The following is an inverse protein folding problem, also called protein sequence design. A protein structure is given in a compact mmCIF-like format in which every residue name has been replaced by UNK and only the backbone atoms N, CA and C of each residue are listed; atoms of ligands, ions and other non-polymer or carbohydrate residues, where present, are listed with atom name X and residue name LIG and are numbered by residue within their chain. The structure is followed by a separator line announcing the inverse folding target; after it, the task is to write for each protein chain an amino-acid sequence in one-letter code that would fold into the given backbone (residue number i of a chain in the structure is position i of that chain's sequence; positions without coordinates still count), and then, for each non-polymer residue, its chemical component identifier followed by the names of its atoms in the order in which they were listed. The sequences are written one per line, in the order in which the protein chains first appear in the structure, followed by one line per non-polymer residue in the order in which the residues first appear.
data_IF_626435988696
#
_entry.id   IF_626435988696
#
_cell.length_a   1.000
_cell.length_b   1.000
_cell.length_c   1.000
_cell.angle_alpha   90.00
_cell.angle_beta   90.00
_cell.angle_gamma   90.00
#
_symmetry.space_group_name_H-M   'P 1'
#
loop_
_entity.id
_entity.type
_entity.pdbx_description
1 polymer ?
#
# COMPACT_ATOMS: atom_id res chain seq x y z
N UNK A 1 -30.46 18.62 11.89
CA UNK A 1 -30.93 17.44 11.59
C UNK A 1 -30.78 17.06 10.61
N UNK A 2 -29.86 15.98 10.01
CA UNK A 2 -29.73 15.41 8.92
C UNK A 2 -28.95 16.42 7.70
N UNK A 3 -27.95 16.52 7.85
CA UNK A 3 -27.04 16.84 6.64
C UNK A 3 -26.15 15.78 5.99
N UNK A 4 -26.35 14.90 4.88
CA UNK A 4 -26.21 13.97 3.91
C UNK A 4 -24.66 14.28 4.32
N UNK A 5 -23.72 13.31 4.71
CA UNK A 5 -22.44 13.51 4.09
C UNK A 5 -22.43 13.30 2.67
N UNK A 6 -21.55 14.05 2.40
CA UNK A 6 -21.53 13.83 1.17
C UNK A 6 -20.37 12.71 0.16
N UNK A 7 -21.05 12.38 -0.69
CA UNK A 7 -20.50 11.24 -1.58
C UNK A 7 -19.47 12.37 -2.51
N UNK A 8 -18.32 12.17 -1.49
CA UNK A 8 -17.20 12.61 -2.63
C UNK A 8 -16.34 11.39 -2.55
N UNK A 9 -16.40 10.26 -3.60
CA UNK A 9 -15.67 9.41 -4.19
C UNK A 9 -15.35 9.77 -5.18
N UNK A 10 -14.21 10.72 -5.30
CA UNK A 10 -13.28 10.43 -6.54
C UNK A 10 -13.09 9.29 -6.92
N UNK A 11 -13.43 8.61 -7.69
CA UNK A 11 -13.03 7.00 -8.41
C UNK A 11 -11.99 7.43 -8.96
N UNK A 12 -10.54 7.37 -8.66
CA UNK A 12 -9.64 7.64 -9.55
C UNK A 12 -9.71 6.16 -10.35
N UNK A 13 -10.71 5.99 -11.85
CA UNK A 13 -10.79 5.26 -12.16
C UNK A 13 -9.65 4.59 -12.94
N UNK A 14 -9.14 3.44 -12.98
CA UNK A 14 -7.97 3.23 -13.36
C UNK A 14 -7.92 2.56 -15.18
N UNK A 15 -7.24 3.25 -16.18
CA UNK A 15 -7.11 2.84 -17.60
C UNK A 15 -7.36 1.22 -17.90
N UNK A 16 -8.73 1.16 -18.15
CA UNK A 16 -8.96 -0.36 -18.75
C UNK A 16 -7.74 -0.63 -19.52
N UNK A 17 -6.20 -1.89 -18.94
CA UNK A 17 -5.37 -2.35 -19.89
C UNK A 17 -6.02 -4.07 -20.82
N UNK A 18 -6.36 -3.98 -22.35
CA UNK A 18 -6.62 -5.22 -22.71
C UNK A 18 -5.89 -6.41 -21.63
N UNK A 19 -7.13 -7.83 -21.39
CA UNK A 19 -6.47 -8.64 -21.12
C UNK A 19 -5.92 -9.70 -22.21
N UNK A 20 -4.42 -9.68 -22.28
CA UNK A 20 -3.39 -10.64 -23.16
C UNK A 20 -2.94 -11.39 -22.00
N UNK A 21 -3.18 -12.92 -21.44
CA UNK A 21 -2.65 -13.83 -20.91
C UNK A 21 -1.30 -14.10 -21.09
N UNK A 22 -0.53 -13.49 -20.08
CA UNK A 22 0.64 -13.76 -19.51
C UNK A 22 1.07 -14.27 -17.79
N UNK A 23 -0.35 -15.68 -17.37
CA UNK A 23 0.32 -15.33 -16.04
C UNK A 23 1.69 -16.63 -16.00
N UNK A 24 2.59 -15.82 -16.10
CA UNK A 24 4.42 -15.99 -15.55
C UNK A 24 4.14 -15.51 -14.03
N UNK A 25 4.63 -15.91 -13.33
CA UNK A 25 4.85 -15.73 -12.02
C UNK A 25 5.55 -14.29 -11.99
N UNK A 26 5.13 -13.07 -11.91
CA UNK A 26 5.42 -11.86 -11.90
C UNK A 26 6.99 -12.50 -11.16
N UNK A 27 8.02 -11.45 -11.07
CA UNK A 27 9.33 -11.79 -10.51
C UNK A 27 9.16 -11.94 -9.03
N UNK A 28 10.19 -12.75 -8.18
CA UNK A 28 9.46 -13.16 -7.09
C UNK A 28 10.24 -11.99 -6.13
N UNK A 29 9.55 -10.92 -5.63
CA UNK A 29 10.13 -9.72 -5.13
C UNK A 29 10.05 -9.93 -3.46
N UNK A 30 10.38 -9.30 -2.52
CA UNK A 30 10.82 -10.14 -1.32
C UNK A 30 10.88 -8.73 0.05
N UNK A 31 10.04 -8.38 0.63
CA UNK A 31 9.83 -7.89 1.95
C UNK A 31 9.50 -8.53 2.91
N UNK A 32 10.73 -7.78 4.03
CA UNK A 32 10.47 -8.70 5.38
C UNK A 32 10.21 -7.31 6.37
N UNK A 33 9.76 -7.50 7.50
CA UNK A 33 9.26 -6.48 8.32
C UNK A 33 9.59 -7.03 9.78
N UNK A 34 10.63 -6.26 10.71
CA UNK A 34 10.57 -6.86 12.06
C UNK A 34 10.31 -5.91 13.22
N UNK A 35 9.42 -6.42 13.80
CA UNK A 35 8.71 -5.19 14.63
C UNK A 35 9.34 -5.82 16.33
N UNK A 36 10.46 -5.02 17.04
CA UNK A 36 10.61 -5.15 17.64
C UNK A 36 10.28 -3.89 19.03
N UNK A 37 10.50 -4.09 20.62
CA UNK A 37 9.73 -3.39 20.89
C UNK A 37 9.40 -2.06 21.08
N UNK A 38 10.59 -1.09 20.38
CA UNK A 38 10.85 0.27 20.54
C UNK A 38 10.58 0.51 18.95
N UNK A 39 10.74 -0.11 17.93
CA UNK A 39 11.42 0.02 16.44
C UNK A 39 10.83 -0.81 15.74
N UNK A 40 10.65 -0.48 14.46
CA UNK A 40 10.23 -1.02 13.29
C UNK A 40 11.34 -0.97 12.28
N UNK A 41 12.06 -2.42 11.74
CA UNK A 41 12.68 -2.79 10.42
C UNK A 41 11.91 -2.81 9.41
N UNK A 42 12.37 -2.58 8.69
CA UNK A 42 11.71 -2.52 7.22
C UNK A 42 12.82 -3.23 5.65
N UNK A 43 13.10 -4.04 5.18
CA UNK A 43 14.18 -4.32 4.30
C UNK A 43 12.73 -4.40 2.71
N UNK A 44 13.57 -4.38 1.81
CA UNK A 44 13.34 -4.71 -0.10
C UNK A 44 14.04 -5.24 -0.07
N UNK A 45 13.65 -6.06 -1.29
CA UNK A 45 14.62 -6.03 -2.57
C UNK A 45 14.80 -5.26 -3.16
N UNK A 46 15.63 -4.79 -4.05
CA UNK A 46 15.93 -3.51 -5.08
C UNK A 46 16.36 -3.81 -6.51
N UNK A 47 15.63 -4.78 -6.63
CA UNK A 47 15.88 -5.86 -8.28
C UNK A 47 14.08 -5.62 -8.96
N UNK A 48 14.08 -5.13 -9.82
CA UNK A 48 13.58 -4.86 -11.12
C UNK A 48 13.52 -5.80 -12.10
N UNK A 49 12.98 -6.68 -12.25
CA UNK A 49 13.31 -8.15 -13.27
C UNK A 49 12.01 -7.76 -14.29
N UNK A 50 12.35 -8.05 -15.39
CA UNK A 50 11.36 -8.67 -16.37
C UNK A 50 11.46 -9.93 -17.04
N UNK A 51 10.95 -11.01 -17.24
CA UNK A 51 11.44 -12.14 -17.62
C UNK A 51 12.78 -12.77 -16.87
N UNK A 52 13.49 -12.99 -17.83
CA UNK A 52 14.96 -13.08 -17.59
C UNK A 52 15.88 -12.42 -17.34
N UNK A 53 15.55 -11.41 -17.43
CA UNK A 53 16.20 -9.30 -17.55
C UNK A 53 15.87 -9.22 -16.47
N UNK A 54 17.19 -8.85 -15.63
CA UNK A 54 16.92 -7.78 -14.75
C UNK A 54 17.12 -6.38 -15.45
N UNK A 55 16.15 -4.93 -15.27
CA UNK A 55 15.94 -4.06 -16.08
C UNK A 55 16.49 -2.81 -14.99
N UNK A 56 16.67 -3.10 -13.78
CA UNK A 56 16.39 -2.33 -12.42
C UNK A 56 17.35 -3.07 -11.14
N UNK A 57 18.74 -2.65 -11.05
CA UNK A 57 19.35 -2.95 -9.44
C UNK A 57 19.27 -1.95 -8.38
N UNK A 58 18.63 -0.89 -8.49
CA UNK A 58 18.25 0.01 -7.88
C UNK A 58 16.42 0.40 -8.06
N UNK A 59 15.35 -0.35 -7.40
CA UNK A 59 14.47 -0.11 -7.48
C UNK A 59 14.23 0.05 -5.77
N UNK A 60 13.19 1.09 -5.52
CA UNK A 60 12.82 1.18 -4.20
C UNK A 60 11.44 1.13 -4.54
N UNK A 61 11.03 -0.07 -3.48
CA UNK A 61 9.64 -0.28 -3.58
C UNK A 61 8.85 0.10 -1.92
N UNK A 62 9.26 1.00 -1.73
CA UNK A 62 9.24 1.63 -0.24
C UNK A 62 8.49 3.15 -0.88
N UNK A 63 7.36 3.11 -0.07
CA UNK A 63 6.54 4.68 -0.61
C UNK A 63 6.60 5.11 0.80
N UNK A 64 7.07 6.42 1.23
CA UNK A 64 6.57 7.14 2.63
C UNK A 64 5.32 7.93 2.24
N UNK A 65 4.83 7.30 2.75
CA UNK A 65 3.30 8.22 3.28
C UNK A 65 3.50 9.31 4.10
N UNK A 66 3.97 9.15 5.45
CA UNK A 66 4.23 10.42 6.50
C UNK A 66 5.38 10.48 6.77
N UNK A 67 5.71 11.30 8.44
CA UNK A 67 7.14 11.27 9.13
C UNK A 67 7.33 10.11 9.65
N UNK A 68 6.42 9.06 10.16
CA UNK A 68 6.14 7.98 10.74
C UNK A 68 5.78 6.43 10.11
N UNK A 69 5.48 6.91 9.09
CA UNK A 69 4.55 5.50 8.21
C UNK A 69 5.12 5.04 6.73
N UNK A 70 5.53 4.10 6.70
CA UNK A 70 6.19 3.54 5.59
C UNK A 70 5.30 2.17 5.00
N UNK A 71 5.10 2.75 3.55
CA UNK A 71 4.84 1.24 2.95
C UNK A 71 5.35 0.53 1.87
N UNK A 72 5.46 -0.67 2.09
CA UNK A 72 6.04 -1.35 0.84
C UNK A 72 5.17 -1.99 0.34
N UNK A 73 4.57 -1.99 -1.15
CA UNK A 73 4.77 -2.66 -2.08
C UNK A 73 5.19 -3.46 -2.58
N UNK A 74 4.30 -4.74 -3.11
CA UNK A 74 4.79 -5.98 -4.00
C UNK A 74 4.12 -6.61 -4.80
N UNK A 75 3.48 -6.80 -5.91
CA UNK A 75 2.83 -7.70 -6.95
C UNK A 75 2.87 -7.10 -8.36
N UNK A 76 1.78 -6.97 -8.99
CA UNK A 76 2.08 -6.56 -10.41
C UNK A 76 2.64 -5.21 -10.47
N UNK A 77 3.74 -4.78 -11.60
CA UNK A 77 4.42 -3.93 -11.57
C UNK A 77 3.60 -2.93 -11.97
N UNK A 78 2.44 -2.86 -12.45
CA UNK A 78 1.53 -1.69 -13.15
C UNK A 78 0.53 -1.00 -11.93
N UNK A 79 0.03 -1.91 -11.27
CA UNK A 79 -0.88 -1.92 -10.10
C UNK A 79 -0.22 -1.17 -8.76
N UNK A 80 1.18 -1.72 -7.74
CA UNK A 80 1.64 -1.40 -7.00
C UNK A 80 2.36 0.52 -7.17
N UNK A 81 2.41 0.84 -8.26
CA UNK A 81 3.27 2.16 -8.25
C UNK A 81 1.66 2.93 -8.65
N UNK A 82 0.51 2.82 -9.05
CA UNK A 82 -0.83 2.98 -8.98
C UNK A 82 -1.41 2.81 -7.75
N UNK A 83 -1.53 2.04 -6.58
CA UNK A 83 -1.76 1.81 -5.77
C UNK A 83 -1.28 2.84 -4.44
N UNK A 84 -0.14 2.14 -5.05
CA UNK A 84 0.98 3.22 -3.84
C UNK A 84 1.14 4.84 -3.59
N UNK A 85 1.09 5.35 -5.03
CA UNK A 85 0.56 6.77 -5.29
C UNK A 85 -0.39 7.40 -4.82
N UNK A 86 -1.76 6.47 -4.80
CA UNK A 86 -3.55 6.76 -4.83
C UNK A 86 -3.27 6.71 -2.92
N UNK A 87 -2.60 5.98 -2.16
CA UNK A 87 -2.85 6.09 -0.57
C UNK A 87 -2.21 7.19 -0.23
N UNK A 88 -0.71 7.41 -0.64
CA UNK A 88 0.04 8.46 -0.32
C UNK A 88 -0.76 9.77 -0.35
N UNK A 89 -1.45 9.82 -1.61
CA UNK A 89 -1.90 11.41 -1.98
C UNK A 89 -2.97 11.30 -0.63
N UNK A 90 -3.60 10.82 -0.53
CA UNK A 90 -4.59 10.50 0.25
C UNK A 90 -4.43 10.36 1.98
N UNK A 91 -3.37 10.02 2.34
CA UNK A 91 -2.38 9.98 3.76
C UNK A 91 -2.52 11.63 3.57
N UNK A 92 -1.41 12.24 2.49
CA UNK A 92 -1.00 13.82 2.65
C UNK A 92 -2.52 15.00 3.00
N UNK A 93 -3.24 14.43 1.82
CA UNK A 93 -4.36 15.47 1.72
C UNK A 93 -4.93 15.20 2.88
N UNK A 94 -5.32 14.65 3.78
CA UNK A 94 -5.55 14.05 5.30
C UNK A 94 -4.85 15.03 6.65
N UNK A 95 -3.76 14.69 6.08
CA UNK A 95 -2.65 15.84 6.65
C UNK A 95 -3.48 17.09 6.80
N UNK A 96 -2.93 17.82 5.21
CA UNK A 96 -2.98 19.06 4.74
C UNK A 96 -4.84 19.62 5.96
N UNK A 97 -5.50 18.70 5.35
CA UNK A 97 -7.31 18.74 5.98
C UNK A 97 -7.76 19.10 7.81
N UNK A 98 -7.01 18.14 8.45
CA UNK A 98 -6.86 17.74 9.55
C UNK A 98 -6.32 18.42 10.77
N UNK A 99 -4.92 18.94 10.19
CA UNK A 99 -3.40 19.68 10.61
C UNK A 99 -3.00 18.97 11.44
N UNK A 100 -3.17 16.99 11.63
CA UNK A 100 -2.49 16.20 12.05
C UNK A 100 -2.21 14.73 10.95
N UNK A 101 -1.07 13.79 11.89
CA UNK A 101 -0.75 12.63 10.89
C UNK A 101 -2.05 11.63 11.13
N UNK A 102 -1.94 10.48 10.49
CA UNK A 102 -2.82 9.57 10.96
C UNK A 102 -1.91 8.88 11.93
N UNK A 103 -2.72 7.59 12.56
CA UNK A 103 -1.80 7.18 13.45
C UNK A 103 -1.77 5.71 12.53
N UNK A 104 -0.76 4.72 12.40
CA UNK A 104 -0.38 3.61 11.68
C UNK A 104 -1.71 2.89 11.60
N UNK A 105 -2.68 2.24 12.48
CA UNK A 105 -3.69 1.75 13.15
C UNK A 105 -4.36 2.16 12.03
N UNK A 106 -5.12 3.76 11.70
CA UNK A 106 -5.69 3.91 10.70
C UNK A 106 -5.12 3.77 9.63
N UNK A 107 -4.16 4.35 8.76
CA UNK A 107 -3.47 3.93 7.75
C UNK A 107 -3.94 2.82 6.97
N UNK A 108 -3.66 1.28 8.22
CA UNK A 108 -3.73 0.22 7.60
C UNK A 108 -5.30 -0.34 7.27
N UNK A 109 -6.48 0.32 8.07
CA UNK A 109 -7.79 0.40 8.14
C UNK A 109 -7.69 0.96 6.67
N UNK A 110 -7.30 2.04 6.16
CA UNK A 110 -7.58 2.50 5.17
C UNK A 110 -7.88 2.46 4.06
N UNK A 111 -6.22 1.74 4.07
CA UNK A 111 -5.43 1.22 3.21
C UNK A 111 -6.79 -0.03 2.85
N UNK A 112 -6.66 -1.25 3.68
CA UNK A 112 -7.56 -2.25 3.44
C UNK A 112 -8.85 -2.09 3.10
N UNK A 113 -9.58 -0.87 3.08
CA UNK A 113 -10.78 -0.86 2.85
C UNK A 113 -10.84 -0.16 1.23
N UNK A 114 -9.83 0.26 1.03
CA UNK A 114 -9.37 0.60 -0.35
C UNK A 114 -9.41 -0.49 -1.46
N UNK A 115 -8.67 -1.56 -0.52
CA UNK A 115 -8.36 -2.82 -1.35
C UNK A 115 -9.55 -3.72 -1.51
N UNK A 116 -10.47 -4.16 -0.77
CA UNK A 116 -11.31 -4.19 -0.11
C UNK A 116 -12.53 -4.00 -1.20
N UNK A 117 -12.74 -2.52 -1.20
CA UNK A 117 -13.42 -2.07 -2.72
C UNK A 117 -13.64 -2.59 -3.84
N UNK A 118 -12.49 -1.77 -4.21
CA UNK A 118 -11.64 -2.64 -5.54
C UNK A 118 -11.61 -3.89 -5.54
N UNK A 119 -11.24 -4.93 -5.17
CA UNK A 119 -11.57 -6.32 -5.19
C UNK A 119 -13.09 -6.86 -5.55
N UNK A 120 -13.81 -5.85 -5.40
CA UNK A 120 -15.30 -6.07 -5.65
C UNK A 120 -15.81 -4.97 -6.42
N UNK A 121 -14.87 -4.49 -7.31
CA UNK A 121 -14.97 -3.79 -8.51
C UNK A 121 -15.00 -4.64 -9.57
N UNK A 122 -14.66 -3.98 -10.63
CA UNK A 122 -14.56 -4.76 -11.59
C UNK A 122 -12.81 -4.55 -12.13
N UNK A 123 -12.42 -4.04 -11.47
CA UNK A 123 -10.60 -3.86 -11.30
C UNK A 123 -9.95 -3.68 -10.12
N UNK A 124 -9.50 -5.18 -10.19
CA UNK A 124 -8.87 -6.05 -8.94
C UNK A 124 -7.49 -4.99 -8.81
N UNK A 125 -6.77 -4.78 -7.64
CA UNK A 125 -5.77 -4.70 -7.76
C UNK A 125 -4.62 -5.94 -6.60
N UNK A 126 -3.86 -6.08 -7.42
CA UNK A 126 -2.94 -7.58 -7.12
C UNK A 126 -1.68 -7.31 -6.71
N UNK A 127 -1.87 -6.60 -4.70
CA UNK A 127 -0.67 -6.10 -4.51
C UNK A 127 -1.07 -6.71 -3.02
N UNK A 128 0.33 -7.37 -2.98
CA UNK A 128 0.67 -7.39 -1.35
C UNK A 128 1.25 -6.07 -0.92
N UNK A 129 0.92 -5.77 0.73
CA UNK A 129 1.82 -4.99 1.57
C UNK A 129 2.24 -4.90 2.51
N UNK A 130 3.13 -4.08 3.15
CA UNK A 130 3.37 -4.42 4.21
C UNK A 130 3.34 -2.84 4.75
N UNK A 131 2.82 -2.68 5.99
CA UNK A 131 2.62 -0.95 6.46
C UNK A 131 3.80 -1.30 8.03
N UNK A 132 4.44 0.08 7.68
CA UNK A 132 5.07 -0.05 9.30
C UNK A 132 4.69 1.43 9.70
N UNK A 133 4.60 1.57 10.52
CA UNK A 133 4.91 2.64 11.22
C UNK A 133 4.91 2.77 13.07
N UNK A 134 5.53 3.60 13.34
CA UNK A 134 5.68 4.21 14.47
C UNK A 134 4.76 5.50 15.18
N UNK A 135 3.68 4.91 16.08
CA UNK A 135 2.93 5.76 17.06
C UNK A 135 4.02 6.47 18.55
N UNK A 136 4.02 7.56 18.94
CA UNK A 136 4.39 7.93 19.73
C UNK A 136 3.56 7.35 21.46
N UNK A 137 2.37 6.91 20.99
CA UNK A 137 1.37 6.51 22.25
C UNK A 137 1.44 5.10 22.34
N UNK A 138 1.33 4.61 20.44
CA UNK A 138 1.27 2.85 21.02
C UNK A 138 2.47 2.08 20.53
N UNK A 139 3.34 2.94 20.17
CA UNK A 139 4.62 3.13 20.18
C UNK A 139 4.61 1.46 18.44
N UNK A 140 5.88 0.93 18.18
CA UNK A 140 6.03 0.54 16.82
C UNK A 140 4.73 -0.57 16.59
N UNK A 141 4.45 -0.30 15.06
CA UNK A 141 3.18 -1.59 14.66
C UNK A 141 3.33 -1.95 13.27
N UNK A 142 3.55 -2.85 13.24
CA UNK A 142 3.63 -3.54 11.83
C UNK A 142 2.45 -4.30 11.48
N UNK A 143 2.54 -3.94 10.13
CA UNK A 143 0.96 -4.97 9.51
C UNK A 143 1.12 -5.22 7.88
N UNK A 144 0.49 -6.52 7.97
CA UNK A 144 0.71 -7.69 6.60
C UNK A 144 -0.65 -7.33 5.82
N UNK A 145 -0.60 -7.40 5.13
CA UNK A 145 -2.33 -6.97 4.16
C UNK A 145 -1.69 -7.90 2.70
N UNK A 146 -2.94 -8.97 2.76
CA UNK A 146 -3.07 -9.88 1.43
C UNK A 146 -3.18 -9.35 0.35
N UNK A 147 -2.95 -9.79 -0.62
CA UNK A 147 -4.24 -9.12 -2.39
C UNK A 147 -5.57 -9.26 -2.18
N UNK A 148 -6.17 -10.10 -0.80
CA UNK A 148 -7.63 -10.34 -0.58
C UNK A 148 -8.26 -9.52 0.42
N UNK A 149 -7.50 -8.79 0.89
CA UNK A 149 -7.43 -7.25 1.72
C UNK A 149 -7.60 -7.73 3.20
N UNK A 150 -6.91 -8.82 3.60
CA UNK A 150 -7.04 -9.40 4.90
C UNK A 150 -6.02 -8.90 5.48
N UNK A 151 -6.23 -8.05 6.60
CA UNK A 151 -4.89 -7.60 7.07
C UNK A 151 -5.06 -8.28 8.45
N UNK A 152 -3.45 -8.50 8.69
CA UNK A 152 -2.88 -9.47 9.61
C UNK A 152 -2.03 -8.30 10.63
N UNK A 153 -1.92 -7.98 12.04
CA UNK A 153 -0.87 -7.24 12.82
C UNK A 153 0.21 -8.20 13.44
N UNK A 154 1.38 -8.13 13.37
CA UNK A 154 2.47 -9.17 14.32
C UNK A 154 2.78 -8.45 15.69
#
# INVERSE_FOLDING_TARGET
IFVRPCCLTGEAEKPESPTLSSRLPDAMEYLIGIQGPDYVLVASDQVAASSIVQMKDDHDKMFKMSEKILLLCVGEAGDTVQFAEYIQKNVQLYKMRNGYELSPTAAANFTRRNLADCLRSRTPYHVNLLLAGYDEHEGPALYYMDYLAALAKA
#
